data_IF_705744149206
#
_entry.id   IF_705744149206
#
_cell.length_a   1.000
_cell.length_b   1.000
_cell.length_c   1.000
_cell.angle_alpha   90.00
_cell.angle_beta   90.00
_cell.angle_gamma   90.00
#
_symmetry.space_group_name_H-M   'P 1'
#
loop_
_entity.id
_entity.type
_entity.pdbx_description
1 polymer ?
#
# COMPACT_ATOMS: atom_id res chain seq x y z
N UNK A 1 27.63 -6.52 -19.04
CA UNK A 1 26.85 -6.31 -17.88
C UNK A 1 25.92 -7.36 -17.82
N UNK A 2 25.62 -8.32 -16.36
CA UNK A 2 25.43 -9.56 -16.14
C UNK A 2 24.33 -8.88 -15.04
N UNK A 3 24.59 -8.39 -14.25
CA UNK A 3 23.46 -8.19 -13.36
C UNK A 3 23.92 -6.32 -12.93
N UNK A 4 22.37 -5.81 -12.83
CA UNK A 4 21.92 -4.70 -12.13
C UNK A 4 21.26 -4.62 -10.81
N UNK A 5 21.97 -3.78 -9.47
CA UNK A 5 21.71 -3.50 -8.51
C UNK A 5 20.92 -2.21 -8.78
N UNK A 6 19.50 -1.60 -7.88
CA UNK A 6 18.93 -0.50 -8.04
C UNK A 6 18.36 -0.40 -6.77
N UNK A 7 18.76 0.68 -6.38
CA UNK A 7 17.59 1.32 -5.45
C UNK A 7 17.41 2.69 -5.72
N UNK A 8 15.72 3.44 -5.24
CA UNK A 8 15.19 4.67 -6.13
C UNK A 8 14.09 4.87 -5.09
N UNK A 9 14.43 6.48 -5.33
CA UNK A 9 13.83 7.47 -4.99
C UNK A 9 12.80 8.15 -5.13
N UNK A 10 11.66 8.55 -5.35
CA UNK A 10 10.31 9.06 -5.87
C UNK A 10 9.61 9.96 -5.18
N UNK A 11 9.06 10.75 -5.91
CA UNK A 11 7.97 11.41 -5.40
C UNK A 11 6.66 11.41 -5.82
N UNK A 12 5.53 11.15 -5.21
CA UNK A 12 3.91 10.80 -6.20
C UNK A 12 3.37 11.92 -4.63
N UNK A 13 2.60 12.62 -5.26
CA UNK A 13 1.12 13.29 -4.57
C UNK A 13 0.05 12.03 -3.72
N UNK A 14 0.23 10.82 -4.74
CA UNK A 14 -0.42 9.83 -4.25
C UNK A 14 -0.13 9.37 -2.79
N UNK A 15 -0.55 8.44 -1.87
CA UNK A 15 0.03 7.86 -0.64
C UNK A 15 -0.17 6.76 -0.75
N UNK A 16 1.32 6.29 -0.73
CA UNK A 16 1.47 4.94 -1.42
C UNK A 16 1.03 3.65 -0.30
N UNK A 17 0.85 3.98 0.66
CA UNK A 17 0.37 2.82 1.98
C UNK A 17 -0.85 2.73 1.37
N UNK A 18 -1.89 3.66 0.94
CA UNK A 18 -3.40 3.51 0.77
C UNK A 18 -3.71 2.69 -0.76
N UNK A 19 -2.89 3.56 -1.34
CA UNK A 19 -2.83 3.61 -2.97
C UNK A 19 -2.29 2.05 -3.36
N UNK A 20 -1.45 1.86 -2.80
CA UNK A 20 -0.12 1.11 -3.56
C UNK A 20 0.64 1.49 -4.91
N UNK A 21 1.74 0.91 -5.08
CA UNK A 21 2.32 1.70 -6.22
C UNK A 21 1.82 1.67 -7.61
N UNK A 22 1.30 1.31 -8.36
CA UNK A 22 0.61 1.18 -9.01
C UNK A 22 0.18 2.28 -9.34
N UNK A 23 -1.20 3.13 -8.75
CA UNK A 23 -1.62 4.37 -9.03
C UNK A 23 -0.50 5.20 -8.46
N UNK A 24 0.49 5.28 -7.44
CA UNK A 24 1.44 5.92 -6.97
C UNK A 24 2.44 6.12 -8.43
N UNK A 25 2.88 5.21 -9.21
CA UNK A 25 3.51 5.69 -10.14
C UNK A 25 3.27 6.05 -11.12
N UNK A 26 2.03 6.00 -11.62
CA UNK A 26 0.83 6.15 -12.41
C UNK A 26 0.28 7.43 -12.41
N UNK A 27 0.52 8.33 -11.46
CA UNK A 27 0.07 9.67 -10.89
C UNK A 27 1.03 10.90 -12.32
N UNK A 28 0.49 11.93 -12.71
CA UNK A 28 0.85 12.52 -13.31
C UNK A 28 2.48 13.60 -12.95
N UNK A 29 2.00 13.89 -11.65
CA UNK A 29 2.98 14.47 -11.03
C UNK A 29 4.09 13.72 -10.78
N UNK A 30 4.03 12.05 -10.50
CA UNK A 30 5.07 11.18 -10.38
C UNK A 30 6.44 11.94 -10.90
N UNK A 31 7.11 11.55 -10.43
CA UNK A 31 8.92 11.97 -10.41
C UNK A 31 9.41 10.88 -9.64
N UNK A 32 10.64 10.35 -10.44
CA UNK A 32 12.01 9.47 -9.87
C UNK A 32 13.00 10.50 -9.85
N UNK A 33 13.35 10.64 -8.57
CA UNK A 33 13.83 11.83 -7.92
C UNK A 33 15.63 11.54 -8.18
N UNK A 34 16.05 10.00 -7.45
CA UNK A 34 17.39 9.41 -7.40
C UNK A 34 17.20 8.19 -7.90
N UNK A 35 18.43 7.58 -8.83
CA UNK A 35 18.83 6.44 -8.95
C UNK A 35 20.16 6.21 -8.84
N UNK A 36 19.70 5.08 -7.65
CA UNK A 36 21.09 4.53 -7.16
C UNK A 36 21.62 3.21 -8.11
N UNK A 37 23.19 2.65 -8.40
CA UNK A 37 22.58 1.71 -8.74
C UNK A 37 24.21 1.01 -8.80
N UNK A 38 24.09 -0.43 -8.76
CA UNK A 38 26.04 -0.72 -9.35
C UNK A 38 25.83 -2.13 -10.47
N UNK A 39 26.44 -1.97 -10.91
CA UNK A 39 26.90 -2.97 -12.37
C UNK A 39 27.90 -4.13 -12.10
N UNK A 40 27.41 -5.00 -11.73
CA UNK A 40 27.83 -6.38 -11.73
C UNK A 40 28.47 -6.58 -10.01
N UNK A 41 28.03 -5.84 -9.43
CA UNK A 41 28.82 -6.11 -7.88
C UNK A 41 29.59 -4.63 -7.81
N UNK A 42 29.81 -4.09 -8.85
CA UNK A 42 31.32 -3.38 -8.73
C UNK A 42 30.32 -1.84 -7.54
N UNK A 43 31.45 -0.78 -7.98
CA UNK A 43 31.38 1.00 -7.07
C UNK A 43 29.69 1.12 -7.37
N UNK A 44 28.81 1.40 -5.92
CA UNK A 44 27.65 2.09 -6.20
C UNK A 44 27.88 3.61 -6.73
N UNK A 45 26.88 3.48 -7.81
CA UNK A 45 26.90 5.51 -8.39
C UNK A 45 25.35 5.51 -8.11
N UNK A 46 25.12 6.94 -8.22
CA UNK A 46 24.25 7.67 -7.80
C UNK A 46 23.41 8.51 -8.65
N UNK A 47 22.21 9.10 -9.53
CA UNK A 47 22.06 9.56 -10.56
C UNK A 47 21.14 10.68 -10.13
N UNK A 48 21.41 12.07 -10.17
CA UNK A 48 20.56 12.95 -9.04
C UNK A 48 19.58 13.16 -10.41
N UNK A 49 18.42 12.69 -10.85
CA UNK A 49 17.22 13.04 -11.60
C UNK A 49 16.89 13.95 -11.69
N UNK A 50 16.27 14.60 -10.05
CA UNK A 50 15.93 15.41 -9.66
C UNK A 50 16.42 17.03 -10.02
N UNK A 51 17.64 17.09 -10.35
CA UNK A 51 18.84 17.78 -10.88
C UNK A 51 19.08 17.98 -11.96
N UNK A 52 18.42 16.74 -12.90
CA UNK A 52 18.90 16.71 -14.38
C UNK A 52 19.70 16.34 -14.72
N UNK A 53 20.84 15.58 -13.94
CA UNK A 53 21.54 14.44 -14.36
C UNK A 53 20.48 13.30 -15.53
N UNK A 54 21.62 12.57 -16.24
CA UNK A 54 20.96 11.65 -17.36
C UNK A 54 21.80 10.24 -16.85
N UNK A 55 20.50 9.13 -16.63
CA UNK A 55 21.38 8.00 -16.60
C UNK A 55 22.31 7.79 -17.82
N UNK A 56 23.23 7.10 -17.57
CA UNK A 56 24.38 6.34 -18.55
C UNK A 56 23.64 5.86 -19.54
N UNK A 57 23.83 5.72 -20.69
CA UNK A 57 23.04 5.09 -22.25
C UNK A 57 23.63 3.61 -21.93
N UNK A 58 24.25 3.13 -21.37
CA UNK A 58 24.69 1.48 -20.86
C UNK A 58 23.38 1.16 -19.81
N UNK A 59 23.08 1.85 -19.09
CA UNK A 59 22.84 1.68 -17.71
C UNK A 59 21.31 1.66 -18.04
N UNK A 60 20.60 2.64 -18.93
CA UNK A 60 19.66 3.03 -19.57
C UNK A 60 19.05 1.16 -20.03
N UNK A 61 19.57 1.09 -21.19
CA UNK A 61 19.51 -0.04 -22.18
C UNK A 61 19.53 -1.32 -21.40
N UNK A 62 20.01 -1.45 -20.41
CA UNK A 62 19.94 -2.52 -19.37
C UNK A 62 18.85 -2.80 -18.46
N UNK A 63 18.15 -1.41 -18.23
CA UNK A 63 16.58 -1.76 -17.90
C UNK A 63 15.44 -2.66 -18.45
N UNK A 64 15.98 -2.74 -19.94
CA UNK A 64 15.21 -3.54 -20.55
C UNK A 64 16.16 -4.91 -21.29
N UNK A 65 16.90 -4.83 -21.19
CA UNK A 65 17.60 -6.19 -21.88
C UNK A 65 17.42 -7.35 -20.77
N UNK A 66 17.25 -8.40 -21.92
CA UNK A 66 17.05 -9.94 -21.04
C UNK A 66 17.52 -10.44 -20.81
N UNK A 67 19.02 -10.22 -21.25
CA UNK A 67 20.63 -10.88 -20.99
C UNK A 67 21.05 -10.27 -19.40
N UNK A 68 20.44 -9.51 -18.68
CA UNK A 68 20.54 -8.35 -17.74
C UNK A 68 19.27 -8.39 -16.33
N UNK A 69 19.98 -9.25 -15.32
CA UNK A 69 19.12 -9.61 -14.17
C UNK A 69 19.58 -8.46 -13.41
N UNK A 70 18.29 -7.84 -13.08
CA UNK A 70 18.05 -6.49 -12.02
C UNK A 70 17.75 -6.94 -10.63
N UNK A 71 18.46 -6.57 -9.80
CA UNK A 71 18.13 -6.69 -8.28
C UNK A 71 17.63 -5.40 -7.76
N UNK A 72 16.61 -5.78 -6.72
CA UNK A 72 16.35 -4.56 -5.80
C UNK A 72 15.50 -5.50 -4.24
N UNK A 73 16.09 -4.45 -3.52
CA UNK A 73 15.42 -4.60 -2.15
C UNK A 73 13.81 -4.03 -2.13
N UNK A 74 13.05 -5.25 -2.24
CA UNK A 74 11.48 -5.17 -3.02
C UNK A 74 11.42 -4.49 -4.30
N UNK A 75 11.92 -5.07 -5.47
CA UNK A 75 11.98 -5.43 -6.75
C UNK A 75 10.51 -4.94 -7.76
N UNK A 76 9.33 -5.37 -6.83
CA UNK A 76 8.20 -4.61 -7.37
C UNK A 76 7.63 -3.60 -7.43
N UNK A 77 8.51 -2.40 -6.23
CA UNK A 77 8.30 -1.13 -6.58
C UNK A 77 9.26 -0.45 -7.57
N UNK A 78 10.56 -0.68 -7.38
CA UNK A 78 11.22 -0.20 -8.49
C UNK A 78 10.97 -0.29 -9.96
N UNK A 79 10.10 -1.51 -10.31
CA UNK A 79 10.31 -2.02 -11.51
C UNK A 79 9.19 -1.42 -12.05
N UNK A 80 7.62 -1.16 -11.07
CA UNK A 80 6.87 -0.28 -11.43
C UNK A 80 6.98 1.23 -11.51
N UNK A 81 7.82 1.76 -10.84
CA UNK A 81 8.31 3.28 -11.12
C UNK A 81 8.82 3.37 -11.95
N UNK A 82 10.01 2.20 -12.34
CA UNK A 82 10.65 2.80 -13.44
C UNK A 82 9.94 2.09 -14.58
N UNK A 83 9.11 1.44 -14.88
CA UNK A 83 8.00 1.30 -16.12
C UNK A 83 7.37 2.62 -16.34
N UNK A 84 7.04 3.31 -15.10
CA UNK A 84 5.84 4.42 -15.38
C UNK A 84 7.29 5.76 -15.57
N UNK A 85 8.29 5.83 -15.02
CA UNK A 85 9.45 6.83 -15.52
C UNK A 85 10.04 6.47 -17.70
N UNK A 86 10.30 5.09 -17.69
CA UNK A 86 10.54 4.88 -19.18
C UNK A 86 9.56 5.48 -20.00
N UNK A 87 8.39 5.06 -19.73
CA UNK A 87 6.60 5.49 -20.16
C UNK A 87 6.77 7.19 -20.50
N UNK A 88 7.24 7.69 -20.07
CA UNK A 88 7.02 9.26 -19.47
C UNK A 88 8.06 9.94 -20.57
N UNK A 89 9.80 9.56 -20.34
CA UNK A 89 11.42 9.65 -20.85
C UNK A 89 11.56 9.11 -21.61
N UNK A 90 11.37 7.58 -22.21
CA UNK A 90 11.85 6.89 -22.74
C UNK A 90 11.06 6.17 -23.52
N UNK A 91 10.18 6.23 -23.71
CA UNK A 91 9.09 5.27 -24.87
C UNK A 91 9.01 4.35 -25.69
N UNK A 92 10.37 4.81 -26.49
CA UNK A 92 11.21 3.94 -27.16
C UNK A 92 11.25 2.33 -26.61
N UNK A 93 11.67 2.25 -24.96
CA UNK A 93 12.11 0.99 -24.60
C UNK A 93 10.83 0.47 -24.28
N UNK A 94 10.07 1.23 -24.12
CA UNK A 94 8.53 0.86 -23.84
C UNK A 94 7.28 0.17 -24.78
N UNK A 95 8.09 -0.10 -26.11
CA UNK A 95 6.73 -0.38 -27.34
C UNK A 95 6.16 -1.59 -26.95
N UNK A 96 4.73 -1.70 -26.73
CA UNK A 96 4.02 -2.54 -26.94
C UNK A 96 4.43 -2.99 -25.46
N UNK A 97 4.57 -2.66 -24.68
CA UNK A 97 4.51 -3.14 -23.37
C UNK A 97 3.91 -2.13 -21.92
N UNK A 98 3.33 -2.61 -21.14
CA UNK A 98 2.87 -1.64 -20.19
C UNK A 98 4.13 -1.74 -18.82
N UNK A 99 5.03 -2.51 -18.48
CA UNK A 99 5.33 -3.11 -17.66
C UNK A 99 6.42 -3.55 -17.99
N UNK A 100 7.57 -2.96 -17.35
CA UNK A 100 9.26 -4.09 -17.24
C UNK A 100 8.87 -5.16 -17.06
N UNK A 101 9.29 -6.18 -17.52
CA UNK A 101 9.57 -8.07 -17.68
C UNK A 101 9.98 -8.24 -16.33
N UNK A 102 8.68 -8.88 -15.58
CA UNK A 102 9.35 -9.43 -14.27
C UNK A 102 10.15 -10.51 -13.86
N UNK A 103 10.35 -11.41 -15.28
CA UNK A 103 11.14 -12.18 -15.25
C UNK A 103 12.52 -12.04 -15.19
N UNK A 104 12.73 -10.82 -15.62
CA UNK A 104 13.90 -9.58 -15.60
C UNK A 104 14.53 -9.46 -14.30
N UNK A 105 13.68 -9.62 -13.19
CA UNK A 105 14.22 -9.29 -12.31
C UNK A 105 13.88 -9.67 -10.63
N UNK A 106 14.95 -9.83 -9.73
CA UNK A 106 14.74 -10.63 -8.74
C UNK A 106 15.26 -9.64 -7.24
N UNK A 107 14.31 -9.93 -6.19
CA UNK A 107 13.99 -9.03 -5.31
C UNK A 107 14.30 -9.78 -4.19
N UNK A 108 15.65 -9.19 -3.60
CA UNK A 108 16.54 -9.67 -2.70
C UNK A 108 15.71 -9.60 -0.76
N UNK A 109 14.30 -8.83 -0.87
CA UNK A 109 13.81 -8.61 0.15
C UNK A 109 12.79 -10.28 -0.28
N UNK A 110 12.58 -10.55 -1.19
CA UNK A 110 11.70 -11.97 -1.68
C UNK A 110 12.53 -13.54 -0.50
N UNK A 111 14.10 -12.95 -1.98
CA UNK A 111 14.88 -14.61 -1.35
C UNK A 111 15.61 -14.15 0.35
N UNK A 112 15.20 -12.58 0.96
CA UNK A 112 15.46 -12.99 2.58
C UNK A 112 14.51 -13.53 3.02
N UNK A 113 12.99 -13.11 2.64
CA UNK A 113 11.74 -14.29 3.16
C UNK A 113 11.71 -15.22 3.08
N UNK A 114 12.36 -16.11 1.95
CA UNK A 114 12.84 -17.64 1.48
C UNK A 114 13.27 -17.96 2.79
N UNK A 115 14.78 -17.23 3.23
CA UNK A 115 15.56 -18.11 4.42
C UNK A 115 15.12 -17.97 5.65
N UNK A 116 13.92 -17.15 5.95
CA UNK A 116 13.09 -17.09 7.26
C UNK A 116 13.46 -15.71 7.37
N UNK A 117 14.64 -15.07 7.05
CA UNK A 117 14.83 -13.32 7.57
C UNK A 117 13.69 -12.67 7.38
N UNK A 118 14.09 -11.36 8.12
CA UNK A 118 12.92 -10.28 8.14
C UNK A 118 12.90 -9.67 6.59
N UNK A 119 11.22 -8.84 6.53
CA UNK A 119 11.20 -8.45 5.06
C UNK A 119 11.58 -6.78 5.23
N UNK A 120 12.02 -6.55 6.27
CA UNK A 120 13.01 -4.91 6.28
C UNK A 120 14.79 -5.04 5.67
N UNK A 121 15.25 -4.22 5.21
CA UNK A 121 16.59 -4.08 4.57
C UNK A 121 17.22 -3.69 5.80
N UNK A 122 16.73 -3.13 6.98
CA UNK A 122 17.28 -2.42 8.19
C UNK A 122 17.60 -4.01 9.14
N UNK A 123 16.71 -4.70 8.83
CA UNK A 123 16.23 -5.80 9.91
C UNK A 123 16.85 -7.04 9.13
N UNK A 124 16.92 -6.95 8.03
CA UNK A 124 17.68 -8.11 7.21
C UNK A 124 19.03 -7.68 7.53
N UNK A 125 19.62 -6.54 7.78
CA UNK A 125 20.59 -6.20 7.62
C UNK A 125 21.62 -6.52 9.40
N UNK A 126 20.89 -6.38 9.86
CA UNK A 126 20.90 -6.58 11.38
C UNK A 126 20.57 -8.00 11.82
N UNK A 127 20.12 -8.99 11.72
CA UNK A 127 20.25 -10.08 11.58
C UNK A 127 21.12 -11.22 11.16
N UNK A 128 22.12 -10.51 9.70
CA UNK A 128 23.14 -10.83 9.11
C UNK A 128 24.38 -10.11 9.49
N UNK A 129 24.06 -9.43 10.24
CA UNK A 129 25.33 -8.70 11.35
C UNK A 129 26.45 -8.00 10.49
N UNK A 130 25.83 -7.53 9.35
CA UNK A 130 26.35 -6.78 8.43
C UNK A 130 27.00 -5.27 9.20
N UNK A 131 27.97 -5.12 8.47
CA UNK A 131 28.90 -3.93 8.92
C UNK A 131 28.25 -2.59 8.24
N UNK A 132 27.45 -2.92 6.97
CA UNK A 132 26.62 -1.80 6.34
C UNK A 132 24.91 -1.61 7.07
N UNK A 133 25.06 -0.45 7.75
CA UNK A 133 23.74 -0.33 8.14
C UNK A 133 23.35 0.71 7.47
N UNK A 134 21.35 0.80 7.36
CA UNK A 134 20.79 1.96 6.81
C UNK A 134 20.82 2.76 7.98
N UNK A 135 21.00 3.96 7.30
CA UNK A 135 20.97 5.36 8.20
C UNK A 135 19.72 5.39 8.28
N UNK A 136 19.37 5.39 9.90
CA UNK A 136 18.07 6.00 10.67
C UNK A 136 17.66 7.73 10.17
N UNK A 137 18.49 8.44 9.83
CA UNK A 137 18.36 9.56 9.35
C UNK A 137 16.92 9.71 8.11
N UNK A 138 17.05 8.57 7.32
CA UNK A 138 16.77 8.74 6.27
C UNK A 138 15.40 8.73 5.95
N UNK A 139 14.77 8.08 7.36
CA UNK A 139 13.37 8.02 7.46
C UNK A 139 13.06 9.75 7.13
N UNK A 140 13.44 10.89 7.84
CA UNK A 140 13.66 12.11 7.74
C UNK A 140 12.94 12.79 6.46
N UNK A 141 14.76 12.14 5.90
CA UNK A 141 14.68 13.08 4.42
C UNK A 141 13.89 12.08 3.49
N UNK A 142 13.28 10.97 3.54
CA UNK A 142 11.99 10.39 2.55
C UNK A 142 10.68 11.44 2.86
N UNK A 143 10.49 11.42 4.33
CA UNK A 143 9.36 12.19 4.78
C UNK A 143 9.87 13.75 3.81
N UNK A 144 10.51 14.16 3.91
CA UNK A 144 10.94 15.70 3.34
C UNK A 144 10.60 15.42 1.72
N UNK A 145 11.66 14.98 0.83
CA UNK A 145 11.49 14.86 -0.37
C UNK A 145 10.43 14.05 -1.06
N UNK A 146 10.20 12.95 -0.54
CA UNK A 146 8.83 12.26 -1.18
C UNK A 146 7.86 12.33 -0.92
N UNK A 147 7.35 13.02 0.15
CA UNK A 147 5.97 12.86 0.49
C UNK A 147 5.71 14.47 0.26
N UNK A 148 3.94 14.58 0.17
CA UNK A 148 3.63 16.16 -0.28
C UNK A 148 3.88 16.54 1.47
N UNK A 149 4.15 18.15 0.65
CA UNK A 149 4.17 18.98 1.71
C UNK A 149 3.29 20.30 1.68
N UNK A 150 2.91 20.65 2.61
CA UNK A 150 2.08 21.98 2.61
C UNK A 150 2.80 22.85 1.75
N UNK A 151 2.20 23.91 1.27
CA UNK A 151 2.49 25.21 0.86
C UNK A 151 3.25 26.21 1.47
N UNK A 152 4.18 26.47 1.14
CA UNK A 152 5.10 27.46 1.76
C UNK A 152 6.18 28.24 1.14
N UNK A 153 7.05 29.45 1.66
CA UNK A 153 8.03 30.01 0.97
C UNK A 153 9.07 29.12 0.32
N UNK A 154 9.21 28.27 1.04
CA UNK A 154 10.33 27.79 0.74
C UNK A 154 10.31 26.11 -0.21
N UNK A 155 9.29 25.95 -0.23
CA UNK A 155 8.65 25.33 -1.91
C UNK A 155 7.94 25.90 -2.63
N UNK A 156 7.98 27.26 -2.67
CA UNK A 156 7.76 28.00 -3.67
C UNK A 156 5.90 28.11 -3.76
N UNK A 157 5.53 27.74 -2.52
CA UNK A 157 3.71 27.34 -2.73
C UNK A 157 3.37 26.16 -3.34
N UNK A 158 4.22 25.36 -3.90
CA UNK A 158 4.22 24.18 -4.41
C UNK A 158 3.91 23.13 -2.99
N UNK A 159 3.50 21.56 -3.75
CA UNK A 159 3.53 20.99 -2.67
C UNK A 159 4.62 19.56 -2.57
N UNK A 160 5.98 19.97 -3.22
CA UNK A 160 6.77 18.99 -2.91
C UNK A 160 7.84 20.21 -2.42
N UNK A 161 8.95 19.73 -1.47
CA UNK A 161 9.98 20.11 -1.29
C UNK A 161 11.58 20.03 -2.03
N UNK A 162 11.74 20.81 -3.14
CA UNK A 162 12.26 20.69 -4.15
C UNK A 162 13.92 20.25 -3.71
N UNK A 163 14.82 19.95 -4.04
CA UNK A 163 16.32 19.71 -3.79
C UNK A 163 16.90 21.12 -3.33
N UNK A 164 16.19 21.98 -4.25
CA UNK A 164 17.44 23.58 -3.44
C UNK A 164 16.98 24.06 -2.32
N UNK A 165 15.37 23.54 -1.64
CA UNK A 165 14.89 23.82 -0.38
C UNK A 165 15.68 23.74 1.10
N UNK A 166 17.06 22.57 0.85
CA UNK A 166 17.47 21.78 1.50
C UNK A 166 18.60 21.12 0.71
N UNK A 167 19.99 22.20 0.42
CA UNK A 167 20.94 21.18 0.07
C UNK A 167 21.90 20.51 0.61
N UNK A 168 21.95 20.47 1.92
CA UNK A 168 22.76 19.65 2.37
C UNK A 168 21.91 18.66 2.51
N UNK A 169 20.71 18.42 2.81
CA UNK A 169 19.45 17.40 3.24
C UNK A 169 19.68 16.59 2.11
N UNK A 170 19.59 17.44 0.83
CA UNK A 170 19.40 16.68 -0.47
C UNK A 170 21.00 15.84 -0.49
N UNK A 171 21.92 16.21 -0.26
CA UNK A 171 23.67 15.69 -0.18
C UNK A 171 23.43 14.72 0.54
N UNK A 172 22.52 14.50 1.72
CA UNK A 172 22.64 13.24 2.80
C UNK A 172 21.74 12.54 2.14
N UNK A 173 20.64 13.00 1.13
CA UNK A 173 19.71 12.03 0.70
C UNK A 173 20.33 11.11 -0.57
N UNK A 174 21.49 11.75 -1.39
CA UNK A 174 21.97 11.08 -2.20
C UNK A 174 23.25 10.15 -1.36
N UNK A 175 23.49 10.21 -0.57
CA UNK A 175 23.96 9.45 0.46
C UNK A 175 23.61 8.17 1.12
N UNK A 176 22.49 8.70 1.06
CA UNK A 176 21.47 7.97 1.73
C UNK A 176 20.89 6.43 0.75
N UNK A 177 20.52 7.31 -0.72
CA UNK A 177 20.37 5.71 -1.53
C UNK A 177 21.48 5.42 -2.00
N UNK A 178 22.74 5.58 -2.22
CA UNK A 178 23.76 5.04 -2.12
C UNK A 178 23.99 3.87 -1.30
N UNK A 179 23.83 3.83 0.38
CA UNK A 179 24.06 3.29 1.13
C UNK A 179 22.83 1.95 1.06
N UNK A 180 21.92 2.52 0.53
CA UNK A 180 21.17 1.19 0.67
C UNK A 180 21.55 0.54 -0.41
N UNK A 181 21.44 1.04 -1.92
CA UNK A 181 22.06 -0.11 -2.72
C UNK A 181 23.64 -0.76 -2.18
N UNK A 182 24.96 -0.02 -1.32
CA UNK A 182 25.19 -1.04 -0.80
C UNK A 182 25.03 -1.93 0.19
N UNK A 183 23.61 -2.01 1.03
CA UNK A 183 23.37 -2.59 2.08
C UNK A 183 22.91 -3.93 1.67
N UNK A 184 21.91 -3.51 0.17
CA UNK A 184 21.15 -4.68 -0.14
C UNK A 184 22.38 -5.35 -1.26
N UNK A 185 23.76 -5.34 -1.91
CA UNK A 185 24.61 -5.81 -2.44
C UNK A 185 25.53 -6.61 -1.14
N UNK A 186 25.50 -6.13 -0.03
CA UNK A 186 26.20 -6.69 0.92
C UNK A 186 25.29 -7.87 1.95
N UNK A 187 23.82 -7.92 1.99
CA UNK A 187 22.95 -8.80 1.74
C UNK A 187 22.93 -10.08 1.07
N UNK A 188 23.04 -9.60 -0.58
CA UNK A 188 22.80 -10.39 -1.82
C UNK A 188 24.08 -11.61 -1.80
N UNK A 189 25.59 -10.91 -1.21
CA UNK A 189 26.38 -11.74 -1.64
C UNK A 189 26.76 -12.75 -0.47
N UNK A 190 25.96 -12.33 0.95
CA UNK A 190 25.94 -13.10 2.41
C UNK A 190 24.55 -14.29 1.66
N UNK A 191 23.18 -13.88 1.41
CA UNK A 191 22.69 -14.89 0.37
C UNK A 191 23.07 -16.14 -0.84
N UNK A 192 23.89 -15.14 -1.29
CA UNK A 192 24.46 -16.06 -2.54
C UNK A 192 24.96 -17.56 -2.00
N UNK A 193 25.05 -17.80 -1.05
CA UNK A 193 25.86 -19.63 -0.20
C UNK A 193 24.33 -20.64 -0.23
N UNK A 194 23.06 -19.50 -0.21
CA UNK A 194 21.56 -20.25 -0.44
C UNK A 194 20.72 -19.53 -1.39
N UNK A 195 21.02 -20.25 -2.70
CA UNK A 195 20.69 -19.37 -3.80
C UNK A 195 19.09 -19.91 -3.62
N UNK A 196 18.04 -18.95 -3.77
CA UNK A 196 16.80 -19.42 -4.21
C UNK A 196 16.31 -20.26 -6.04
N UNK A 197 15.69 -21.40 -5.69
CA UNK A 197 15.43 -22.09 -7.04
C UNK A 197 14.42 -21.61 -7.68
N UNK A 198 15.01 -22.03 -8.91
CA UNK A 198 14.67 -21.07 -10.33
C UNK A 198 13.47 -21.09 -9.84
N UNK A 199 12.59 -22.23 -9.60
CA UNK A 199 11.24 -22.47 -9.71
C UNK A 199 10.34 -21.73 -8.96
N UNK A 200 11.05 -20.58 -7.71
CA UNK A 200 10.44 -20.16 -6.41
C UNK A 200 10.51 -18.30 -7.79
N UNK A 201 11.80 -18.28 -8.08
CA UNK A 201 11.81 -17.25 -9.27
C UNK A 201 10.69 -17.17 -10.51
N UNK A 202 10.57 -18.34 -10.90
CA UNK A 202 9.55 -18.29 -12.02
C UNK A 202 7.94 -17.96 -11.39
N UNK A 203 7.70 -18.49 -10.01
CA UNK A 203 6.67 -18.47 -9.32
C UNK A 203 6.29 -16.92 -8.69
N UNK A 204 7.58 -16.22 -8.24
CA UNK A 204 7.75 -14.92 -7.94
C UNK A 204 7.33 -13.95 -9.24
N UNK A 205 7.89 -14.58 -10.68
CA UNK A 205 7.43 -13.45 -12.02
C UNK A 205 5.96 -13.71 -12.12
N UNK A 206 5.59 -14.97 -11.88
CA UNK A 206 4.33 -15.07 -12.29
C UNK A 206 3.20 -14.37 -10.77
N UNK A 207 3.37 -14.87 -10.05
CA UNK A 207 2.92 -13.06 -9.10
C UNK A 207 2.90 -11.94 -9.81
N UNK A 208 3.93 -11.29 -10.06
CA UNK A 208 4.44 -10.25 -10.50
C UNK A 208 3.49 -9.63 -11.90
N UNK A 209 3.21 -10.43 -12.71
CA UNK A 209 2.06 -11.06 -13.80
C UNK A 209 0.87 -10.78 -13.21
N UNK A 210 0.76 -11.78 -12.25
CA UNK A 210 -0.91 -11.33 -11.80
C UNK A 210 -0.85 -9.96 -11.18
N UNK A 211 -0.54 -9.38 -10.50
CA UNK A 211 -0.28 -8.19 -9.98
C UNK A 211 -0.30 -6.89 -11.12
N UNK A 212 0.19 -7.50 -11.92
CA UNK A 212 0.55 -5.95 -13.02
C UNK A 212 -0.69 -6.55 -14.15
N UNK A 213 -1.18 -7.58 -14.36
CA UNK A 213 -2.59 -7.74 -14.99
C UNK A 213 -3.70 -7.33 -14.22
N UNK A 214 -3.78 -7.35 -12.78
CA UNK A 214 -5.13 -6.94 -11.71
C UNK A 214 -6.30 -7.12 -11.93
N UNK A 215 -7.17 -6.64 -11.67
CA UNK A 215 -8.75 -6.87 -11.21
C UNK A 215 -9.40 -6.11 -11.55
N UNK A 216 -10.61 -5.87 -12.52
CA UNK A 216 -11.28 -4.77 -13.02
C UNK A 216 -11.98 -4.80 -11.73
N UNK A 217 -12.16 -3.60 -11.55
CA UNK A 217 -13.01 -3.18 -10.03
C UNK A 217 -14.12 -2.35 -10.79
N UNK A 218 -15.99 -2.49 -10.09
CA UNK A 218 -16.45 -1.90 -10.69
C UNK A 218 -17.03 -0.75 -10.04
N UNK A 219 -16.17 0.41 -10.63
CA UNK A 219 -15.93 1.55 -9.57
C UNK A 219 -17.79 1.66 -9.65
N UNK A 220 -18.82 2.01 -10.31
CA UNK A 220 -20.27 2.13 -10.26
C UNK A 220 -20.94 1.35 -8.97
N UNK A 221 -20.28 0.34 -8.29
CA UNK A 221 -20.74 -0.43 -7.43
C UNK A 221 -20.32 -0.29 -6.21
N UNK A 222 -18.49 0.03 -6.26
CA UNK A 222 -17.96 0.96 -5.00
C UNK A 222 -18.20 1.37 -4.44
N UNK A 223 -18.67 2.98 -5.30
CA UNK A 223 -18.97 4.60 -5.67
C UNK A 223 -20.13 4.18 -4.67
N UNK A 224 -21.31 3.65 -5.04
CA UNK A 224 -22.63 3.46 -4.58
C UNK A 224 -22.26 2.47 -3.26
N UNK A 225 -21.54 1.85 -2.88
CA UNK A 225 -21.37 0.78 -1.65
C UNK A 225 -20.99 1.60 -0.72
N UNK A 226 -20.13 2.69 -0.82
CA UNK A 226 -19.97 3.68 0.21
C UNK A 226 -20.66 4.56 0.30
N UNK A 227 -21.06 5.33 -0.32
CA UNK A 227 -22.44 6.33 -0.22
C UNK A 227 -23.66 5.72 0.28
N UNK A 228 -23.82 4.56 0.42
CA UNK A 228 -24.89 3.94 0.79
C UNK A 228 -24.30 3.72 2.43
N UNK A 229 -23.22 3.12 2.57
CA UNK A 229 -22.94 3.46 4.36
C UNK A 229 -22.76 4.85 5.00
N UNK A 230 -22.18 5.75 4.25
CA UNK A 230 -22.20 6.71 4.88
C UNK A 230 -23.43 7.72 5.10
N UNK A 231 -24.66 6.96 4.24
CA UNK A 231 -25.77 7.60 4.21
C UNK A 231 -26.35 6.69 5.41
N UNK A 232 -26.70 5.49 5.80
CA UNK A 232 -26.43 4.64 6.68
C UNK A 232 -26.21 5.26 7.95
N UNK A 233 -24.78 5.39 7.88
CA UNK A 233 -23.49 6.05 8.97
C UNK A 233 -24.40 6.82 9.92
N UNK A 234 -24.74 7.59 8.77
CA UNK A 234 -25.41 9.03 9.17
C UNK A 234 -26.48 9.27 10.08
N UNK A 235 -27.40 8.11 9.53
CA UNK A 235 -28.55 7.96 10.25
C UNK A 235 -28.95 7.68 11.27
N UNK A 236 -27.70 6.24 11.27
CA UNK A 236 -27.53 5.56 12.64
C UNK A 236 -26.30 6.74 13.88
N UNK A 237 -25.92 7.78 13.29
CA UNK A 237 -25.21 8.29 14.24
C UNK A 237 -25.99 9.16 14.84
N UNK A 238 -26.64 9.79 14.10
CA UNK A 238 -27.82 10.49 14.40
C UNK A 238 -28.93 10.14 15.53
N UNK A 239 -29.53 9.28 15.68
CA UNK A 239 -30.37 8.33 16.13
C UNK A 239 -29.80 8.07 17.36
N UNK A 240 -28.47 7.50 17.19
CA UNK A 240 -27.49 7.62 18.60
C UNK A 240 -27.23 8.93 19.56
N UNK A 241 -26.98 9.86 18.71
CA UNK A 241 -26.96 11.46 19.14
C UNK A 241 -28.29 11.61 19.81
N UNK A 242 -29.74 11.81 19.75
CA UNK A 242 -30.80 11.26 19.93
C UNK A 242 -31.17 11.26 21.11
N UNK A 243 -31.08 9.65 20.90
CA UNK A 243 -31.08 8.61 22.54
C UNK A 243 -30.38 9.07 23.56
N UNK A 244 -28.48 9.58 23.07
CA UNK A 244 -27.41 9.64 24.05
C UNK A 244 -27.58 10.84 24.42
N UNK A 245 -28.11 12.16 23.97
CA UNK A 245 -27.72 13.49 23.88
C UNK A 245 -26.20 14.32 23.89
N UNK A 246 -25.16 12.56 23.61
CA UNK A 246 -23.94 13.03 23.40
C UNK A 246 -23.64 13.75 21.62
N UNK A 247 -22.72 14.59 22.18
CA UNK A 247 -22.17 14.59 20.79
C UNK A 247 -20.95 13.86 20.01
N UNK A 248 -20.73 13.30 20.40
CA UNK A 248 -19.59 12.24 20.25
C UNK A 248 -20.36 10.52 20.20
N UNK A 249 -21.15 9.90 20.12
CA UNK A 249 -21.30 8.54 20.81
C UNK A 249 -20.92 7.60 20.23
N UNK A 250 -19.53 7.71 19.37
CA UNK A 250 -18.31 6.40 19.00
C UNK A 250 -17.39 6.80 20.10
N UNK A 251 -17.13 7.76 20.85
CA UNK A 251 -16.20 7.63 21.51
C UNK A 251 -16.71 6.95 22.81
N UNK A 252 -15.43 5.94 23.00
CA UNK A 252 -15.66 5.07 24.14
C UNK A 252 -15.83 4.79 25.94
N UNK A 253 -15.37 6.50 25.91
CA UNK A 253 -15.51 7.12 27.21
C UNK A 253 -16.78 7.64 27.35
N UNK A 254 -17.03 8.38 26.52
CA UNK A 254 -18.33 8.75 26.44
C UNK A 254 -20.00 8.13 27.15
N UNK A 255 -19.95 7.06 25.43
CA UNK A 255 -20.42 5.99 26.06
C UNK A 255 -20.48 5.06 27.16
N UNK A 256 -19.15 5.20 27.91
CA UNK A 256 -19.43 4.00 28.97
C UNK A 256 -19.92 4.80 30.18
N UNK A 257 -19.52 5.85 29.88
CA UNK A 257 -20.07 7.04 31.37
C UNK A 257 -21.74 7.03 30.79
N UNK A 258 -22.17 7.24 29.84
CA UNK A 258 -23.70 7.25 29.62
C UNK A 258 -24.19 5.86 30.08
N UNK A 259 -23.46 4.58 29.67
CA UNK A 259 -24.03 3.45 29.64
C UNK A 259 -24.33 3.07 31.40
N UNK A 260 -23.41 3.79 32.12
CA UNK A 260 -23.18 3.16 33.67
C UNK A 260 -24.11 4.19 34.07
N UNK A 261 -24.27 5.53 34.54
CA UNK A 261 -25.64 6.45 34.28
C UNK A 261 -26.95 5.86 34.15
N UNK A 262 -27.33 4.72 32.97
CA UNK A 262 -28.46 4.38 32.48
C UNK A 262 -28.63 2.87 33.19
N UNK A 263 -27.95 2.39 34.22
CA UNK A 263 -27.56 1.06 35.21
C UNK A 263 -27.04 0.03 34.61
N UNK A 264 -25.95 0.67 33.12
CA UNK A 264 -25.45 -0.78 32.23
C UNK A 264 -24.01 -0.39 32.40
N UNK A 265 -22.97 -0.25 33.74
CA UNK A 265 -21.49 -0.13 33.50
C UNK A 265 -20.88 -0.97 32.70
N UNK A 266 -19.66 -1.13 31.53
CA UNK A 266 -19.28 -1.35 30.87
C UNK A 266 -17.83 -1.09 31.35
N UNK A 267 -16.85 -2.52 31.15
CA UNK A 267 -15.54 -2.24 31.35
C UNK A 267 -15.22 -1.55 30.00
N UNK A 268 -15.61 -2.36 28.93
CA UNK A 268 -15.00 -2.13 27.37
C UNK A 268 -16.23 -2.00 26.32
N UNK A 269 -16.09 -1.81 25.41
CA UNK A 269 -16.92 -1.79 24.04
C UNK A 269 -16.31 -2.85 23.06
N UNK A 270 -15.58 -3.99 23.65
CA UNK A 270 -15.67 -5.08 22.68
C UNK A 270 -16.17 -5.94 22.73
N UNK A 271 -16.52 -6.32 21.11
CA UNK A 271 -17.64 -7.73 20.51
C UNK A 271 -18.61 -8.34 21.34
N UNK A 272 -17.48 -8.92 22.28
CA UNK A 272 -17.95 -9.57 23.67
C UNK A 272 -18.79 -9.30 24.14
N UNK A 273 -18.04 -8.02 25.31
CA UNK A 273 -18.54 -7.48 26.03
C UNK A 273 -20.17 -7.08 25.95
N UNK A 274 -20.28 -6.08 24.27
CA UNK A 274 -21.29 -5.63 23.68
C UNK A 274 -22.62 -6.63 23.41
N UNK A 275 -21.82 -8.06 23.24
CA UNK A 275 -22.77 -9.43 23.13
C UNK A 275 -23.23 -9.48 24.21
N UNK A 276 -22.76 -9.58 25.23
CA UNK A 276 -23.15 -10.10 26.44
C UNK A 276 -24.24 -8.88 27.61
N UNK A 277 -23.90 -7.77 26.81
CA UNK A 277 -25.01 -6.76 27.49
C UNK A 277 -26.28 -6.62 26.99
N UNK A 278 -26.04 -7.22 25.79
CA UNK A 278 -27.42 -7.31 24.55
C UNK A 278 -28.33 -8.29 25.39
N UNK A 279 -27.58 -9.05 26.05
CA UNK A 279 -28.91 -10.14 26.33
C UNK A 279 -29.52 -9.87 27.32
N UNK A 280 -28.93 -8.79 28.20
CA UNK A 280 -29.95 -7.90 29.27
C UNK A 280 -30.70 -6.89 29.14
N UNK A 281 -29.62 -5.93 28.63
CA UNK A 281 -30.33 -4.85 28.08
C UNK A 281 -31.69 -4.44 27.63
N UNK A 282 -32.42 -3.69 27.76
CA UNK A 282 -34.19 -3.40 27.11
C UNK A 282 -34.10 -1.50 27.01
N UNK A 283 -35.18 -1.33 25.78
CA UNK A 283 -35.04 -0.21 26.10
C UNK A 283 -34.24 0.53 24.91
N UNK A 284 -33.95 2.35 25.49
CA UNK A 284 -32.92 2.93 24.89
C UNK A 284 -31.30 2.18 25.23
N UNK A 285 -31.04 1.81 26.16
CA UNK A 285 -29.64 1.30 26.11
C UNK A 285 -29.36 0.12 25.37
N UNK A 286 -30.79 -1.04 25.18
CA UNK A 286 -30.50 -2.07 23.68
C UNK A 286 -30.39 -1.32 22.82
N UNK A 287 -31.17 -0.49 22.49
CA UNK A 287 -30.80 0.62 20.71
C UNK A 287 -29.83 0.85 20.69
N UNK A 288 -28.82 1.66 21.82
CA UNK A 288 -28.15 2.03 21.93
C UNK A 288 -26.60 1.76 21.44
N UNK A 289 -26.35 0.59 22.37
CA UNK A 289 -25.65 -0.93 21.94
C UNK A 289 -25.86 -1.29 20.70
N UNK A 290 -27.21 -1.57 19.63
CA UNK A 290 -27.23 -2.54 18.58
C UNK A 290 -26.79 -0.92 17.63
N UNK A 291 -27.09 0.23 18.17
CA UNK A 291 -26.33 1.18 16.90
C UNK A 291 -24.48 1.44 17.04
N UNK A 292 -24.42 1.45 18.33
CA UNK A 292 -22.70 1.31 18.49
C UNK A 292 -22.32 0.07 17.47
N UNK A 293 -22.73 -1.39 17.45
CA UNK A 293 -22.39 -2.63 16.88
C UNK A 293 -22.80 -2.16 15.72
N UNK A 294 -23.34 -1.31 14.72
CA UNK A 294 -23.88 -1.04 13.49
C UNK A 294 -21.97 0.07 12.97
N UNK A 295 -22.43 1.29 14.12
CA UNK A 295 -20.75 2.24 13.90
C UNK A 295 -19.89 1.74 14.10
N UNK A 296 -19.91 0.16 14.46
CA UNK A 296 -18.14 -0.51 14.99
C UNK A 296 -18.03 -1.10 13.42
N UNK A 297 -18.66 -1.67 12.08
CA UNK A 297 -18.86 -2.62 11.13
C UNK A 297 -18.00 -1.65 10.56
N UNK A 298 -17.09 -2.36 9.99
CA UNK A 298 -16.18 -2.31 8.80
C UNK A 298 -15.70 -2.68 7.37
N UNK A 299 -17.16 -3.42 7.29
CA UNK A 299 -17.40 -3.77 5.78
C UNK A 299 -16.49 -2.86 4.11
N UNK A 300 -17.43 -1.53 4.53
CA UNK A 300 -17.33 -0.51 3.70
C UNK A 300 -15.71 -0.44 3.56
N UNK A 301 -14.58 -0.63 4.57
CA UNK A 301 -13.08 -0.01 4.48
C UNK A 301 -12.59 -0.81 3.33
N UNK A 302 -13.09 -1.73 2.86
CA UNK A 302 -12.57 -2.58 1.45
C UNK A 302 -12.96 -2.13 0.48
N UNK A 303 -14.49 -1.40 0.07
CA UNK A 303 -14.49 -0.94 -0.73
C UNK A 303 -14.21 0.90 -0.84
N UNK A 304 -13.89 1.28 0.02
CA UNK A 304 -12.94 2.68 0.26
C UNK A 304 -11.80 2.62 -0.14
N UNK A 305 -11.11 1.20 -0.07
CA UNK A 305 -9.59 0.69 -0.18
C UNK A 305 -9.67 0.43 -1.62
N UNK A 306 -10.72 0.16 -2.51
CA UNK A 306 -10.85 -0.12 -4.03
C UNK A 306 -11.16 1.33 -4.63
N UNK A 307 -11.67 2.25 -4.10
CA UNK A 307 -11.30 3.53 -4.76
C UNK A 307 -10.29 4.05 -4.64
N UNK A 308 -9.41 3.85 -3.98
CA UNK A 308 -8.19 4.19 -3.68
C UNK A 308 -6.69 3.91 -4.81
N UNK A 309 -7.39 2.17 -5.17
CA UNK A 309 -6.23 1.19 -5.67
C UNK A 309 -6.27 1.10 -6.92
N UNK A 310 -7.59 1.72 -7.55
CA UNK A 310 -8.08 1.37 -8.88
C UNK A 310 -7.20 2.69 -10.07
N UNK A 311 -6.52 1.79 -10.58
CA UNK A 311 -5.76 2.66 -11.82
C UNK A 311 -6.83 3.31 -12.56
N UNK A 312 -5.91 3.97 -13.75
CA UNK A 312 -6.84 4.68 -14.71
C UNK A 312 -7.70 3.88 -15.52
N UNK A 313 -6.98 2.71 -15.75
CA UNK A 313 -7.71 1.56 -16.97
C UNK A 313 -8.78 0.70 -16.38
N UNK A 314 -9.04 1.14 -14.43
CA UNK A 314 -10.45 0.82 -13.84
C UNK A 314 -9.45 -0.69 -13.37
N UNK A 315 -8.48 -0.72 -13.19
CA UNK A 315 -8.12 -2.44 -12.51
C UNK A 315 -7.52 -2.04 -11.25
N UNK A 316 -7.91 -2.76 -10.42
CA UNK A 316 -7.00 -2.49 -9.11
C UNK A 316 -5.77 -3.94 -9.25
N UNK A 317 -4.55 -3.57 -8.44
CA UNK A 317 -3.36 -4.36 -8.76
C UNK A 317 -2.59 -4.12 -7.23
N UNK A 318 -1.94 -4.93 -7.31
CA UNK A 318 -0.51 -5.44 -6.18
C UNK A 318 -1.48 -5.85 -5.16
N UNK A 319 -2.67 -6.59 -5.26
CA UNK A 319 -3.49 -7.21 -4.07
C UNK A 319 -2.79 -8.52 -3.23
N UNK A 320 -1.58 -8.83 -3.87
CA UNK A 320 -0.90 -10.08 -3.41
C UNK A 320 0.59 -9.77 -3.57
N UNK A 321 0.98 -10.13 -2.17
CA UNK A 321 2.61 -10.05 -1.81
C UNK A 321 3.01 -11.94 -2.02
N UNK A 322 3.78 -12.42 -2.99
CA UNK A 322 4.51 -13.90 -3.10
C UNK A 322 5.50 -13.70 -2.08
N UNK A 323 5.69 -14.98 -1.13
CA UNK A 323 6.38 -15.17 0.60
C UNK A 323 5.97 -13.93 1.45
N UNK A 324 4.82 -13.01 1.44
CA UNK A 324 4.11 -12.21 2.09
C UNK A 324 3.70 -13.18 3.86
N UNK A 325 4.20 -14.30 3.45
CA UNK A 325 3.53 -14.51 5.28
C UNK A 325 4.81 -15.96 5.43
N UNK A 326 6.28 -14.81 5.80
CA UNK A 326 7.61 -15.26 5.71
C UNK A 326 7.91 -16.45 6.49
N UNK A 327 7.16 -17.04 7.29
CA UNK A 327 6.71 -18.15 8.24
C UNK A 327 6.50 -19.63 7.56
N UNK A 328 5.68 -19.20 6.41
CA UNK A 328 5.03 -20.29 5.56
C UNK A 328 5.20 -20.26 4.06
N UNK A 329 6.05 -19.53 3.58
CA UNK A 329 6.07 -19.01 2.76
C UNK A 329 4.53 -18.69 1.28
N UNK A 330 3.24 -18.58 2.45
CA UNK A 330 1.94 -18.47 2.15
C UNK A 330 1.89 -16.68 1.77
N UNK A 331 1.41 -16.41 -0.10
CA UNK A 331 1.31 -15.91 -0.90
C UNK A 331 0.11 -14.76 0.95
N UNK A 332 0.21 -13.22 0.74
CA UNK A 332 -0.79 -12.49 1.43
C UNK A 332 -1.35 -11.38 0.94
N UNK A 333 -2.20 -10.91 1.36
CA UNK A 333 -3.22 -9.72 1.02
C UNK A 333 -2.73 -8.71 1.11
N UNK A 334 -3.10 -7.97 0.21
CA UNK A 334 -2.36 -6.43 0.26
C UNK A 334 -3.55 -5.66 -0.42
N UNK A 335 -3.45 -4.22 0.51
CA UNK A 335 -4.65 -3.08 0.37
C UNK A 335 -5.74 -3.87 0.11
N UNK A 336 -6.80 -4.39 -1.10
CA UNK A 336 -7.82 -4.77 -0.27
C UNK A 336 -7.81 -6.50 0.14
N UNK A 337 -6.75 -6.80 0.45
CA UNK A 337 -6.68 -8.03 1.30
C UNK A 337 -7.81 -8.90 0.44
N UNK A 338 -7.53 -9.39 -0.27
CA UNK A 338 -8.59 -10.52 -1.35
C UNK A 338 -9.16 -11.65 -0.45
N UNK A 339 -7.98 -11.80 0.34
CA UNK A 339 -8.31 -13.06 1.72
C UNK A 339 -9.66 -12.98 2.19
N UNK A 340 -9.43 -12.06 2.73
CA UNK A 340 -9.99 -11.51 3.55
C UNK A 340 -11.65 -11.23 3.29
N UNK A 341 -12.27 -11.67 1.69
CA UNK A 341 -13.41 -11.06 1.43
C UNK A 341 -14.11 -12.16 1.91
N UNK A 342 -15.57 -11.47 2.56
CA UNK A 342 -16.71 -12.32 2.65
C UNK A 342 -17.16 -13.27 2.27
N UNK A 343 -17.59 -14.93 1.99
CA UNK A 343 -17.88 -15.61 1.35
C UNK A 343 -19.49 -14.80 1.63
N UNK A 344 -19.70 -14.77 -0.04
CA UNK A 344 -21.80 -14.33 0.08
C UNK A 344 -22.54 -15.28 0.51
N UNK A 345 -23.18 -15.77 1.00
CA UNK A 345 -24.44 -16.83 1.07
C UNK A 345 -25.69 -15.74 0.90
N UNK A 346 -25.87 -14.78 0.43
CA UNK A 346 -27.25 -14.62 -0.37
C UNK A 346 -27.64 -14.79 -1.23
N UNK A 347 -29.19 -15.62 -1.31
CA UNK A 347 -29.13 -16.33 -1.98
C UNK A 347 -30.17 -15.45 -3.42
N UNK A 348 -30.45 -14.02 -3.01
CA UNK A 348 -30.70 -13.38 -4.26
C UNK A 348 -29.07 -11.86 -4.22
N UNK A 349 -28.24 -12.34 -3.74
CA UNK A 349 -26.86 -11.31 -4.24
C UNK A 349 -27.48 -10.87 -5.55
N UNK A 350 -27.14 -11.15 -6.88
CA UNK A 350 -27.78 -10.15 -7.97
C UNK A 350 -28.47 -9.25 -8.16
N UNK A 351 -29.57 -9.05 -7.23
CA UNK A 351 -30.35 -7.89 -6.86
C UNK A 351 -29.83 -7.40 -5.77
N UNK A 352 -29.31 -7.91 -5.17
CA UNK A 352 -28.64 -6.97 -3.71
C UNK A 352 -27.85 -5.99 -4.17
N UNK A 353 -27.04 -6.65 -5.58
CA UNK A 353 -25.91 -5.68 -6.35
C UNK A 353 -27.01 -4.98 -6.98
N UNK A 354 -27.30 -4.93 -7.48
CA UNK A 354 -28.20 -4.54 -8.75
C UNK A 354 -28.74 -3.13 -7.80
N UNK A 355 -29.72 -3.29 -6.56
CA UNK A 355 -29.92 -2.21 -6.10
C UNK A 355 -29.18 -0.99 -5.22
N UNK A 356 -27.74 -1.73 -4.68
CA UNK A 356 -26.92 -1.23 -4.33
C UNK A 356 -26.23 0.14 -5.67
N UNK A 357 -25.90 -0.67 -6.74
CA UNK A 357 -25.17 -0.16 -8.05
C UNK A 357 -26.21 1.30 -8.54
N UNK A 358 -27.85 0.86 -8.47
CA UNK A 358 -28.60 1.92 -9.02
C UNK A 358 -28.96 3.08 -7.92
N UNK A 359 -28.06 2.66 -6.43
CA UNK A 359 -28.68 4.11 -5.61
C UNK A 359 -29.63 3.60 -4.93
N UNK A 360 -30.04 2.37 -5.09
CA UNK A 360 -31.74 2.16 -4.06
C UNK A 360 -31.76 2.13 -2.95
N UNK A 361 -30.78 2.36 -1.98
CA UNK A 361 -30.55 2.21 -0.82
C UNK A 361 -31.46 1.95 0.35
N UNK A 362 -32.67 2.74 0.19
CA UNK A 362 -34.14 2.44 1.10
C UNK A 362 -34.30 1.20 1.06
N UNK A 363 -34.59 0.87 -0.38
CA UNK A 363 -34.73 -0.77 -0.88
C UNK A 363 -34.10 -1.70 -0.34
N UNK A 364 -32.35 -0.98 -0.29
CA UNK A 364 -31.34 -2.21 0.81
C UNK A 364 -31.72 -2.33 1.88
N UNK A 365 -32.07 -1.41 2.67
CA UNK A 365 -32.06 -1.03 4.04
C UNK A 365 -33.70 -1.97 4.55
N UNK A 366 -34.82 -1.90 3.94
CA UNK A 366 -35.87 -2.45 3.28
C UNK A 366 -35.74 -4.26 4.14
N UNK A 367 -35.32 -4.46 2.29
CA UNK A 367 -34.98 -6.11 2.50
C UNK A 367 -33.58 -6.98 2.97
N UNK A 368 -33.02 -6.30 3.41
CA UNK A 368 -31.65 -7.03 4.48
C UNK A 368 -31.20 -6.44 5.59
N UNK A 369 -31.54 -7.41 6.62
CA UNK A 369 -31.06 -7.01 7.88
C UNK A 369 -29.71 -6.62 7.91
N UNK A 370 -28.52 -6.50 6.92
CA UNK A 370 -27.12 -6.06 7.12
C UNK A 370 -26.99 -5.14 6.25
N UNK A 371 -26.73 -3.79 6.02
CA UNK A 371 -26.82 -3.01 5.42
C UNK A 371 -25.67 -2.13 5.79
N UNK A 372 -24.45 -2.66 6.90
CA UNK A 372 -22.90 -2.88 5.53
C UNK A 372 -22.40 -3.83 6.12
#
# INVERSE_FOLDING_TARGET
>A
MRELFIDIETFSPVNLAKSGVYPYADHDDFELLLLGYSIDGGPVEVVDLANGHQLPEKVLAALVDPHVVKWAFNAAFERICLSAWLHRHHPEFMTGRRFLDPAQWHCTMVWSAYLGLPMSLEQVATALDLPERKDSAGKKLIRQFCTPATPSVFNLGGMRNPPASDPDGWEQFISYNRRDVEVELAIHDRLADFPLPASEWDTYALDQNVNDTGIRLDRVLVDHAVACDRQHRATTLARAQELTGLENPNSPIQLKEWLAAHGTPLQSLTKNEVAAALDTATGEVREVLLLRGELAKSSVKKYEAMQHVAGRDGRGRGFLQFYGAGRTGRFAGRLVQVQNLPRNYLPDLAKARALVRTGCFDAVELLYDSVP
#
